data_IF_699322614491
#
_entry.id   IF_699322614491
#
_cell.length_a   1.000
_cell.length_b   1.000
_cell.length_c   1.000
_cell.angle_alpha   90.00
_cell.angle_beta   90.00
_cell.angle_gamma   90.00
#
_symmetry.space_group_name_H-M   'P 1'
#
loop_
_entity.id
_entity.type
_entity.pdbx_description
1 polymer ?
#
# COMPACT_ATOMS: atom_id res chain seq x y z
N UNK A 1 22.27 -0.23 -7.81
CA UNK A 1 21.01 0.18 -7.03
C UNK A 1 20.33 -0.99 -7.70
N UNK A 2 19.15 -1.89 -7.21
CA UNK A 2 18.18 -2.89 -8.00
C UNK A 2 16.78 -2.20 -8.29
N UNK A 3 16.41 -0.89 -7.74
CA UNK A 3 15.00 0.21 -8.07
C UNK A 3 14.85 -0.20 -9.59
N UNK A 4 15.97 0.33 -10.77
CA UNK A 4 15.12 0.29 -12.14
C UNK A 4 14.59 -0.80 -12.97
N UNK A 5 14.96 -2.15 -11.93
CA UNK A 5 14.30 -3.36 -12.30
C UNK A 5 13.62 -4.52 -12.28
N UNK A 6 13.34 -3.32 -11.23
CA UNK A 6 12.71 -4.13 -10.23
C UNK A 6 10.78 -4.20 -10.69
N UNK A 7 10.57 -3.19 -12.22
CA UNK A 7 9.22 -3.33 -12.63
C UNK A 7 9.70 -4.56 -13.55
N UNK A 8 10.26 -4.65 -14.09
CA UNK A 8 10.96 -6.27 -14.98
C UNK A 8 10.69 -7.26 -14.24
N UNK A 9 11.45 -7.26 -13.25
CA UNK A 9 10.81 -8.32 -12.19
C UNK A 9 9.93 -8.64 -11.99
N UNK A 10 8.51 -7.84 -11.18
CA UNK A 10 7.35 -7.92 -11.69
C UNK A 10 6.68 -8.64 -12.51
N UNK A 11 7.14 -7.58 -13.67
CA UNK A 11 6.66 -8.09 -15.39
C UNK A 11 6.80 -9.75 -15.36
N UNK A 12 8.13 -10.29 -15.28
CA UNK A 12 7.96 -11.54 -15.10
C UNK A 12 7.57 -12.39 -14.28
N UNK A 13 7.03 -12.04 -12.92
CA UNK A 13 6.17 -12.87 -12.18
C UNK A 13 4.72 -12.86 -12.56
N UNK A 14 4.54 -11.85 -13.22
CA UNK A 14 3.26 -11.63 -13.69
C UNK A 14 2.77 -12.41 -14.97
N UNK A 15 3.79 -13.03 -15.99
CA UNK A 15 3.87 -13.34 -16.91
C UNK A 15 4.06 -15.18 -16.54
N UNK A 16 4.47 -15.46 -15.32
CA UNK A 16 4.56 -17.01 -14.56
C UNK A 16 3.18 -16.47 -14.11
N UNK A 17 2.22 -16.31 -13.26
CA UNK A 17 1.04 -16.04 -12.77
C UNK A 17 0.00 -16.16 -13.80
N UNK A 18 0.43 -15.81 -15.18
CA UNK A 18 -0.83 -16.23 -16.41
C UNK A 18 -0.22 -17.85 -17.08
N UNK A 19 1.03 -18.30 -16.77
CA UNK A 19 1.55 -19.58 -17.21
C UNK A 19 0.61 -20.49 -16.57
N UNK A 20 0.09 -21.14 -17.31
CA UNK A 20 -0.05 -22.99 -17.41
C UNK A 20 0.64 -23.88 -16.90
N UNK A 21 2.05 -23.80 -17.32
CA UNK A 21 3.14 -24.71 -17.41
C UNK A 21 4.07 -24.84 -16.47
N UNK A 22 3.88 -23.44 -15.45
CA UNK A 22 4.60 -23.36 -14.53
C UNK A 22 4.58 -24.32 -13.42
N UNK A 23 5.71 -24.73 -12.85
CA UNK A 23 6.28 -25.41 -12.06
C UNK A 23 6.20 -25.02 -10.31
N UNK A 24 5.96 -25.63 -9.66
CA UNK A 24 5.35 -25.59 -7.84
C UNK A 24 6.72 -24.60 -7.46
N UNK A 25 8.06 -25.09 -7.84
CA UNK A 25 8.99 -24.58 -7.75
C UNK A 25 9.68 -23.41 -8.13
N UNK A 26 9.12 -22.89 -9.05
CA UNK A 26 9.52 -21.34 -9.83
C UNK A 26 7.99 -20.81 -8.92
N UNK A 27 6.38 -21.07 -8.88
CA UNK A 27 5.84 -20.27 -8.30
C UNK A 27 6.38 -19.86 -6.38
N UNK A 28 6.62 -20.79 -5.97
CA UNK A 28 7.16 -20.92 -4.18
C UNK A 28 8.29 -19.99 -4.82
N UNK A 29 9.45 -19.89 -5.45
CA UNK A 29 10.53 -18.67 -5.82
C UNK A 29 9.83 -17.31 -6.30
N UNK A 30 8.72 -17.26 -6.93
CA UNK A 30 8.33 -15.85 -6.78
C UNK A 30 7.40 -15.15 -5.44
N UNK A 31 6.21 -16.50 -5.52
CA UNK A 31 6.58 -16.16 -3.59
C UNK A 31 7.11 -15.62 -2.56
N UNK A 32 8.19 -15.92 -2.78
CA UNK A 32 9.29 -15.18 -1.92
C UNK A 32 9.23 -14.55 -2.01
N UNK A 33 9.89 -13.73 -3.38
CA UNK A 33 10.37 -12.79 -3.87
C UNK A 33 9.43 -11.57 -3.78
N UNK A 34 8.33 -11.93 -4.13
CA UNK A 34 6.85 -10.90 -3.81
C UNK A 34 7.26 -10.45 -2.78
N UNK A 35 7.43 -11.06 -1.45
CA UNK A 35 7.29 -10.86 -0.03
C UNK A 35 8.77 -10.16 0.16
N UNK A 36 9.65 -9.98 -0.14
CA UNK A 36 10.94 -9.77 -0.05
C UNK A 36 11.05 -8.17 -0.77
N UNK A 37 10.56 -8.16 -2.32
CA UNK A 37 10.21 -6.98 -2.59
C UNK A 37 9.12 -6.24 -2.11
N UNK A 38 8.20 -6.33 -1.59
CA UNK A 38 7.13 -5.73 -1.17
C UNK A 38 7.55 -5.12 0.77
N UNK A 39 8.43 -6.07 1.02
CA UNK A 39 9.08 -5.82 2.36
C UNK A 39 10.17 -4.90 2.49
N UNK A 40 10.91 -4.32 1.46
CA UNK A 40 12.39 -3.70 0.98
C UNK A 40 11.62 -2.64 0.37
N UNK A 41 10.81 -2.38 -0.57
CA UNK A 41 10.15 -0.99 -1.36
C UNK A 41 8.84 -0.80 -0.87
N UNK A 42 7.86 -1.43 -0.05
CA UNK A 42 6.65 -0.62 0.59
C UNK A 42 6.20 0.00 -0.31
N UNK A 43 5.35 1.15 -0.45
CA UNK A 43 4.12 1.55 -0.68
C UNK A 43 4.33 1.56 -2.31
N UNK A 44 5.99 1.88 -2.61
CA UNK A 44 5.82 2.19 -4.24
C UNK A 44 5.84 1.17 -4.56
N UNK A 45 5.55 0.20 -4.49
CA UNK A 45 5.48 -1.21 -5.19
C UNK A 45 3.86 -1.27 -4.87
N UNK A 46 2.86 -1.20 -4.32
CA UNK A 46 1.65 -2.07 -3.87
C UNK A 46 1.13 -1.84 -5.46
N UNK A 47 1.13 -0.83 -6.06
CA UNK A 47 0.71 -0.93 -7.43
C UNK A 47 0.36 -1.68 -8.30
N UNK A 48 2.01 -1.98 -8.66
CA UNK A 48 2.46 -2.92 -9.39
C UNK A 48 2.01 -4.35 -9.04
N UNK A 49 2.09 -4.73 -7.97
CA UNK A 49 1.83 -6.31 -7.08
C UNK A 49 0.64 -6.63 -7.19
N UNK A 50 -0.41 -5.01 -6.73
CA UNK A 50 -1.97 -5.66 -7.13
C UNK A 50 -2.67 -6.04 -8.40
N UNK A 51 -2.08 -6.81 -9.31
CA UNK A 51 -2.65 -7.42 -10.29
C UNK A 51 -2.89 -8.57 -10.39
N UNK A 52 -4.13 -8.93 -11.07
CA UNK A 52 -4.68 -10.45 -11.35
C UNK A 52 -4.02 -11.73 -11.34
N UNK A 53 -2.65 -11.44 -12.39
CA UNK A 53 -1.77 -11.83 -12.33
C UNK A 53 -0.41 -12.52 -11.24
N UNK A 54 -0.52 -11.86 -10.40
CA UNK A 54 0.45 -11.33 -8.63
C UNK A 54 -0.95 -12.43 -8.25
N UNK A 55 -2.03 -11.89 -8.34
CA UNK A 55 -2.83 -12.82 -7.13
C UNK A 55 -3.07 -14.80 -7.32
N UNK A 56 -3.07 -14.47 -9.28
CA UNK A 56 -2.86 -16.16 -9.36
C UNK A 56 -1.65 -16.60 -8.63
N UNK A 57 -0.65 -16.22 -8.84
CA UNK A 57 0.63 -17.18 -8.72
C UNK A 57 0.69 -17.54 -7.15
N UNK A 58 0.39 -16.52 -6.33
CA UNK A 58 0.43 -16.72 -5.09
C UNK A 58 -1.23 -17.25 -4.43
N UNK A 59 -1.76 -17.58 -5.26
CA UNK A 59 -3.36 -18.91 -5.15
C UNK A 59 -3.17 -19.86 -5.41
N UNK A 60 -1.90 -19.85 -6.66
CA UNK A 60 -1.12 -21.45 -6.81
C UNK A 60 -0.42 -21.59 -5.46
N UNK A 61 0.61 -20.99 -5.24
CA UNK A 61 1.43 -21.17 -4.20
C UNK A 61 0.70 -21.61 -2.86
N UNK A 62 -0.34 -21.34 -2.55
CA UNK A 62 -1.35 -21.47 -1.28
C UNK A 62 -2.00 -22.91 -1.31
N UNK A 63 -1.96 -23.52 -2.42
CA UNK A 63 -2.93 -24.28 -2.83
C UNK A 63 -1.57 -25.58 -3.13
N UNK A 64 -0.72 -24.90 -3.24
CA UNK A 64 1.00 -25.78 -2.82
C UNK A 64 0.80 -27.30 -1.90
N UNK A 65 1.31 -28.68 -2.39
CA UNK A 65 1.42 -29.93 -1.25
C UNK A 65 2.22 -29.63 -0.16
N UNK A 66 3.66 -28.97 -0.80
CA UNK A 66 4.60 -28.42 -0.14
C UNK A 66 4.33 -27.48 1.14
N UNK A 67 4.40 -28.04 2.52
CA UNK A 67 4.17 -26.99 3.61
C UNK A 67 5.26 -25.52 3.69
N UNK A 68 6.30 -26.16 3.00
CA UNK A 68 7.67 -24.96 3.22
C UNK A 68 6.86 -24.13 1.72
N UNK A 69 6.60 -24.75 0.53
CA UNK A 69 6.29 -23.51 -0.52
C UNK A 69 4.76 -22.75 0.35
N UNK A 70 3.86 -23.41 0.83
CA UNK A 70 2.87 -22.58 0.98
C UNK A 70 2.68 -21.60 1.82
N UNK A 71 3.76 -22.06 2.76
CA UNK A 71 4.38 -20.82 3.89
C UNK A 71 5.06 -20.05 3.67
N UNK A 72 5.70 -19.19 2.28
CA UNK A 72 5.62 -18.40 1.63
C UNK A 72 4.77 -17.96 1.08
N UNK A 73 4.03 -18.60 0.12
CA UNK A 73 2.51 -17.72 -0.45
C UNK A 73 1.98 -17.07 0.68
N UNK A 74 1.60 -17.45 1.81
CA UNK A 74 0.76 -16.93 2.97
C UNK A 74 1.29 -15.61 3.46
N UNK A 75 3.09 -16.11 3.70
CA UNK A 75 3.77 -14.99 4.16
C UNK A 75 3.61 -13.72 3.22
N UNK A 76 3.91 -14.19 1.75
CA UNK A 76 3.22 -12.69 1.08
C UNK A 76 2.40 -12.17 1.15
N UNK A 77 1.62 -12.89 0.77
CA UNK A 77 -0.21 -12.45 0.86
C UNK A 77 -0.74 -11.47 2.36
N UNK A 78 0.08 -11.75 3.23
CA UNK A 78 0.03 -11.19 4.75
C UNK A 78 1.06 -10.15 3.85
N UNK A 79 1.97 -9.71 3.66
CA UNK A 79 3.22 -8.30 3.93
C UNK A 79 2.07 -7.58 2.81
N UNK A 80 1.52 -8.08 1.46
CA UNK A 80 0.78 -7.15 0.60
C UNK A 80 -0.35 -6.52 1.46
N UNK A 81 -0.89 -7.52 2.38
CA UNK A 81 -2.67 -7.03 3.21
C UNK A 81 -1.75 -5.86 4.22
N UNK A 82 -0.43 -6.11 5.30
CA UNK A 82 -0.56 -5.61 5.89
C UNK A 82 -0.13 -4.12 5.48
N UNK A 83 0.90 -3.61 4.37
CA UNK A 83 0.66 -2.31 3.63
C UNK A 83 0.01 -1.86 3.32
N UNK A 84 -1.16 -2.46 2.82
CA UNK A 84 -2.45 -1.92 2.59
C UNK A 84 -3.41 -1.87 3.60
N UNK A 85 -3.67 -2.16 4.45
CA UNK A 85 -3.82 -1.68 5.89
C UNK A 85 -3.40 -0.10 6.01
N UNK A 86 -2.07 -0.50 6.62
CA UNK A 86 -1.21 0.68 7.20
C UNK A 86 -1.46 2.06 5.81
N UNK A 87 -1.27 1.73 4.73
CA UNK A 87 -1.47 3.54 3.90
C UNK A 87 -3.03 3.32 4.14
N UNK A 88 -3.60 2.52 4.22
CA UNK A 88 -5.41 3.06 4.70
C UNK A 88 -5.68 3.96 5.79
N UNK A 89 -4.64 3.11 7.08
CA UNK A 89 -4.85 3.88 8.36
C UNK A 89 -4.60 5.02 8.57
N UNK A 90 -2.98 5.54 7.65
CA UNK A 90 -2.40 6.54 7.21
C UNK A 90 -3.14 7.78 6.81
N UNK A 91 -4.11 7.27 5.44
CA UNK A 91 -4.98 7.91 4.61
C UNK A 91 -6.20 8.87 5.52
N UNK A 92 -6.37 7.68 6.76
CA UNK A 92 -7.73 8.39 7.39
C UNK A 92 -7.61 9.21 8.76
N UNK A 93 -5.76 9.29 9.16
CA UNK A 93 -5.42 10.10 9.97
C UNK A 93 -5.13 11.31 9.02
N UNK A 94 -4.74 11.16 7.89
CA UNK A 94 -4.40 12.32 7.24
C UNK A 94 -5.67 13.59 6.89
N UNK A 95 -6.92 12.58 6.61
CA UNK A 95 -8.29 12.98 6.30
C UNK A 95 -8.83 13.54 7.80
N UNK A 96 -8.72 12.96 8.79
CA UNK A 96 -8.93 13.30 10.24
C UNK A 96 -8.38 14.66 10.26
N UNK A 97 -7.20 14.75 10.43
CA UNK A 97 -6.18 15.80 10.48
C UNK A 97 -6.32 17.03 9.68
N UNK A 98 -6.85 17.24 8.27
CA UNK A 98 -7.11 17.77 7.76
C UNK A 98 -8.61 18.62 7.84
N UNK A 99 -9.43 17.81 8.19
CA UNK A 99 -11.10 18.43 8.74
C UNK A 99 -10.64 18.83 10.01
N UNK A 100 -9.96 18.67 10.97
CA UNK A 100 -9.53 19.50 12.10
C UNK A 100 -9.23 20.12 11.67
N UNK A 101 -8.37 20.73 10.86
CA UNK A 101 -7.62 21.67 10.44
C UNK A 101 -8.70 23.38 9.78
N UNK A 102 -9.50 22.44 8.81
CA UNK A 102 -10.70 23.11 7.97
C UNK A 102 -11.58 23.91 9.21
N UNK A 103 -11.88 23.11 10.45
CA UNK A 103 -13.05 23.74 11.20
C UNK A 103 -12.07 24.83 12.41
N UNK A 104 -10.80 24.62 12.59
CA UNK A 104 -10.14 25.86 13.39
C UNK A 104 -9.69 26.93 12.63
N UNK A 105 -9.39 27.00 11.16
CA UNK A 105 -9.69 27.99 10.39
C UNK A 105 -11.12 28.52 10.21
N UNK A 106 -12.04 28.42 10.36
CA UNK A 106 -13.53 28.99 10.00
C UNK A 106 -13.66 29.30 11.56
N UNK A 107 -12.88 28.63 12.84
CA UNK A 107 -13.27 29.49 14.18
C UNK A 107 -12.31 31.12 13.95
N UNK A 108 -10.96 30.68 14.31
CA UNK A 108 -10.39 32.23 13.61
C UNK A 108 -10.80 33.29 12.96
N UNK A 109 -11.51 32.90 11.76
CA UNK A 109 -11.96 34.09 11.14
C UNK A 109 -13.32 34.75 11.70
N UNK A 110 -14.19 33.77 12.21
CA UNK A 110 -14.88 34.41 13.00
C UNK A 110 -14.17 35.16 14.28
N UNK A 111 -13.43 35.37 14.45
CA UNK A 111 -12.43 36.08 16.12
C UNK A 111 -12.47 37.39 15.45
N UNK A 112 -11.81 37.49 14.36
CA UNK A 112 -11.01 38.73 13.54
C UNK A 112 -12.69 39.90 13.39
N UNK A 113 -13.43 39.34 13.11
CA UNK A 113 -14.46 39.97 12.40
C UNK A 113 -15.30 40.98 13.65
N UNK A 114 -15.27 40.68 14.94
CA UNK A 114 -15.95 41.49 16.30
C UNK A 114 -14.74 42.01 16.97
N UNK A 115 -13.50 42.16 16.63
CA UNK A 115 -12.68 43.29 17.07
C UNK A 115 -12.54 44.57 16.11
N UNK A 116 -13.13 44.77 15.25
CA UNK A 116 -12.73 46.02 14.58
C UNK A 116 -13.97 47.25 14.77
N UNK A 117 -15.07 47.51 15.60
CA UNK A 117 -16.01 48.84 16.34
C UNK A 117 -15.83 49.36 17.20
N UNK A 118 -14.85 49.15 17.57
CA UNK A 118 -14.08 49.91 19.60
C UNK A 118 -13.25 51.02 19.07
N UNK A 119 -13.93 52.22 18.49
CA UNK A 119 -13.04 53.30 18.40
C UNK A 119 -14.11 54.27 17.88
N UNK A 120 -15.04 54.99 18.04
CA UNK A 120 -15.09 56.29 18.07
C UNK A 120 -15.75 57.29 19.31
N UNK A 121 -15.94 57.30 20.32
CA UNK A 121 -16.75 58.83 20.86
C UNK A 121 -15.74 59.08 21.92
N UNK A 122 -15.25 60.68 21.93
CA UNK A 122 -14.90 61.44 22.80
C UNK A 122 -15.28 63.04 22.40
N UNK A 123 -16.15 63.53 22.27
CA UNK A 123 -16.64 65.07 22.31
C UNK A 123 -18.19 65.21 23.12
#
# INVERSE_FOLDING_TARGET
MITPYVPYIISFIQHVGLDSISTEDLISSCCGLIGDLITSFGASLLELVETEAISNVLTKGRRCKMSKRKSLAIWATREIKKLKNSIQSAGEQQAAAAVARAHTSESLAAEQVVGASAGLNNK
#
